data_IF_568428558381
#
_entry.id   IF_568428558381
#
_cell.length_a   1.000
_cell.length_b   1.000
_cell.length_c   1.000
_cell.angle_alpha   90.00
_cell.angle_beta   90.00
_cell.angle_gamma   90.00
#
_symmetry.space_group_name_H-M   'P 1'
#
loop_
_entity.id
_entity.type
_entity.pdbx_description
1 polymer ?
#
# COMPACT_ATOMS: atom_id res chain seq x y z
N UNK A 1 -22.85 11.20 -38.98
CA UNK A 1 -21.85 12.20 -38.45
C UNK A 1 -21.50 12.48 -37.02
N UNK A 2 -23.16 13.32 -37.01
CA UNK A 2 -23.52 13.09 -35.22
C UNK A 2 -22.86 12.00 -34.14
N UNK A 3 -23.60 11.05 -34.05
CA UNK A 3 -23.37 9.96 -33.57
C UNK A 3 -21.85 9.58 -33.07
N UNK A 4 -20.65 9.91 -34.03
CA UNK A 4 -19.20 9.08 -33.81
C UNK A 4 -18.87 10.72 -32.84
N UNK A 5 -19.40 11.99 -33.01
CA UNK A 5 -18.66 13.10 -32.12
C UNK A 5 -19.27 12.88 -31.04
N UNK A 6 -20.41 12.43 -30.64
CA UNK A 6 -21.32 12.30 -28.97
C UNK A 6 -20.43 11.35 -28.68
N UNK A 7 -20.08 10.41 -28.94
CA UNK A 7 -19.53 8.96 -28.95
C UNK A 7 -17.88 9.26 -28.02
N UNK A 8 -17.00 10.06 -28.90
CA UNK A 8 -16.32 10.93 -28.50
C UNK A 8 -16.14 11.87 -27.65
N UNK A 9 -17.11 12.64 -27.46
CA UNK A 9 -17.03 13.42 -26.62
C UNK A 9 -16.99 12.70 -24.87
N UNK A 10 -17.98 11.53 -25.28
CA UNK A 10 -18.82 10.74 -23.42
C UNK A 10 -17.21 10.32 -23.47
N UNK A 11 -16.66 9.94 -24.70
CA UNK A 11 -15.57 9.17 -24.29
C UNK A 11 -14.15 10.18 -23.22
N UNK A 12 -14.11 11.28 -23.84
CA UNK A 12 -13.25 12.05 -23.33
C UNK A 12 -13.57 12.57 -22.06
N UNK A 13 -14.68 13.10 -21.64
CA UNK A 13 -15.18 13.48 -20.46
C UNK A 13 -15.76 12.26 -19.22
N UNK A 14 -15.34 10.81 -19.58
CA UNK A 14 -15.16 9.88 -18.84
C UNK A 14 -13.92 9.84 -18.40
N UNK A 15 -12.78 9.85 -19.15
CA UNK A 15 -11.59 9.78 -19.18
C UNK A 15 -10.81 10.85 -18.16
N UNK A 16 -10.97 12.08 -18.71
CA UNK A 16 -10.94 13.33 -17.42
C UNK A 16 -11.66 13.03 -16.32
N UNK A 17 -12.94 12.41 -15.90
CA UNK A 17 -13.17 12.48 -14.85
C UNK A 17 -12.62 11.35 -13.91
N UNK A 18 -12.23 10.27 -14.90
CA UNK A 18 -11.45 8.98 -14.05
C UNK A 18 -9.50 9.83 -14.09
N UNK A 19 -9.53 10.81 -14.84
CA UNK A 19 -7.75 10.92 -13.88
C UNK A 19 -8.40 12.14 -12.32
N UNK A 20 -9.14 13.03 -13.01
CA UNK A 20 -9.47 13.91 -11.74
C UNK A 20 -9.76 12.84 -10.54
N UNK A 21 -10.73 11.75 -10.31
CA UNK A 21 -10.88 10.84 -9.50
C UNK A 21 -9.34 10.35 -9.09
N UNK A 22 -8.73 10.17 -9.42
CA UNK A 22 -7.49 9.22 -9.16
C UNK A 22 -6.48 10.28 -8.58
N UNK A 23 -6.29 11.86 -8.99
CA UNK A 23 -5.79 12.21 -8.58
C UNK A 23 -6.02 12.86 -6.93
N UNK A 24 -7.39 13.00 -6.34
CA UNK A 24 -7.84 12.61 -5.63
C UNK A 24 -7.94 12.35 -4.54
N UNK A 25 -7.87 10.32 -5.05
CA UNK A 25 -7.16 9.44 -4.50
C UNK A 25 -5.91 9.43 -4.31
N UNK A 26 -4.66 10.19 -5.15
CA UNK A 26 -3.20 9.85 -4.75
C UNK A 26 -3.09 11.14 -3.59
N UNK A 27 -4.19 12.04 -3.61
CA UNK A 27 -3.83 13.39 -2.90
C UNK A 27 -4.35 12.63 -1.05
N UNK A 28 -5.02 12.43 -1.30
CA UNK A 28 -5.68 11.74 -0.30
C UNK A 28 -4.97 10.89 0.77
N UNK A 29 -3.94 9.91 0.10
CA UNK A 29 -2.51 8.98 0.63
C UNK A 29 -1.70 9.85 0.94
N UNK A 30 -1.12 11.39 -0.17
CA UNK A 30 -0.41 12.23 0.52
C UNK A 30 -0.76 12.98 1.85
N UNK A 31 -1.99 12.98 2.46
CA UNK A 31 -2.64 14.09 3.06
C UNK A 31 -2.70 12.94 4.67
N UNK A 32 -2.64 11.54 4.47
CA UNK A 32 -2.75 10.82 5.74
C UNK A 32 -1.36 10.33 5.48
N UNK A 33 -0.31 10.19 5.06
CA UNK A 33 0.94 10.17 4.94
C UNK A 33 1.59 11.68 6.13
N UNK A 34 1.33 13.06 6.30
CA UNK A 34 1.67 14.15 6.73
C UNK A 34 1.01 14.06 7.92
N UNK A 35 -0.36 14.19 8.05
CA UNK A 35 -1.30 14.55 9.09
C UNK A 35 -1.72 12.91 9.84
N UNK A 36 -2.05 12.35 9.06
CA UNK A 36 -2.95 11.12 10.06
C UNK A 36 -4.21 10.87 9.28
N UNK A 37 -4.79 9.77 9.22
CA UNK A 37 -6.30 9.76 9.32
C UNK A 37 -7.04 10.51 9.91
N UNK A 38 -7.04 10.48 11.03
CA UNK A 38 -8.11 11.37 12.24
C UNK A 38 -8.18 13.12 11.71
N UNK A 39 -7.13 13.19 10.84
CA UNK A 39 -6.95 14.70 10.75
C UNK A 39 -7.21 15.33 9.12
N UNK A 40 -7.34 13.56 8.39
CA UNK A 40 -8.10 14.06 6.90
C UNK A 40 -8.99 14.47 6.72
N UNK A 41 -9.34 15.20 6.06
CA UNK A 41 -10.77 15.78 5.42
C UNK A 41 -10.42 16.35 3.84
N UNK A 42 -12.00 16.63 3.29
CA UNK A 42 -12.28 16.42 2.45
C UNK A 42 -11.37 17.92 1.94
N UNK A 43 -11.23 19.15 2.47
CA UNK A 43 -11.18 20.57 2.77
C UNK A 43 -9.37 20.10 2.54
N UNK A 44 -8.52 19.57 3.19
CA UNK A 44 -7.00 19.07 3.02
C UNK A 44 -6.75 18.27 1.98
N UNK A 45 -7.66 17.03 1.15
CA UNK A 45 -7.53 16.14 0.25
C UNK A 45 -8.07 17.21 -1.05
N UNK A 46 -8.73 18.25 -1.02
CA UNK A 46 -9.18 19.16 -2.01
C UNK A 46 -7.64 20.45 -2.53
N UNK A 47 -7.35 20.57 -1.16
CA UNK A 47 -5.98 21.65 -1.22
C UNK A 47 -4.49 20.73 -1.60
N UNK A 48 -4.29 19.78 -1.58
CA UNK A 48 -3.84 18.79 -2.09
C UNK A 48 -3.61 18.25 -3.61
N UNK A 49 -4.95 18.04 -4.13
CA UNK A 49 -5.01 17.43 -5.17
C UNK A 49 -4.99 18.74 -6.24
N UNK A 50 -4.93 20.04 -6.05
CA UNK A 50 -5.13 20.72 -6.59
C UNK A 50 -6.55 21.33 -7.27
N UNK A 51 -7.59 20.85 -6.66
CA UNK A 51 -8.98 20.75 -7.34
C UNK A 51 -10.38 21.41 -6.40
N UNK A 52 -11.17 22.12 -6.69
CA UNK A 52 -11.83 22.49 -5.97
C UNK A 52 -12.77 21.67 -4.94
N UNK A 53 -13.17 22.39 -3.67
CA UNK A 53 -13.85 21.69 -2.89
C UNK A 53 -14.85 20.92 -3.12
N UNK A 54 -15.50 21.16 -4.09
CA UNK A 54 -17.02 20.49 -4.70
C UNK A 54 -16.69 19.82 -5.42
N UNK A 55 -15.46 19.42 -6.08
CA UNK A 55 -14.81 18.19 -6.63
C UNK A 55 -15.09 16.90 -5.75
N UNK A 56 -14.50 17.11 -5.06
CA UNK A 56 -13.98 16.18 -3.88
C UNK A 56 -15.18 15.48 -3.32
N UNK A 57 -16.49 16.52 -2.85
CA UNK A 57 -17.86 15.54 -2.68
C UNK A 57 -18.77 15.49 -3.52
N UNK A 58 -18.16 15.64 -4.87
CA UNK A 58 -19.14 15.33 -6.20
C UNK A 58 -18.55 13.94 -6.57
N UNK A 59 -17.14 12.97 -5.98
CA UNK A 59 -16.79 11.77 -6.28
C UNK A 59 -16.76 11.13 -5.29
N UNK A 60 -17.10 11.69 -4.02
CA UNK A 60 -16.98 11.11 -2.86
C UNK A 60 -17.77 11.62 -1.46
N UNK A 61 -19.26 10.75 -1.50
CA UNK A 61 -19.92 11.80 -0.88
C UNK A 61 -19.26 11.91 0.66
N UNK A 62 -18.79 10.84 1.17
CA UNK A 62 -18.11 10.35 2.51
C UNK A 62 -16.52 10.65 2.67
N UNK A 63 -16.08 11.14 3.82
CA UNK A 63 -14.69 10.79 3.89
C UNK A 63 -14.39 9.15 3.55
N UNK A 64 -14.91 8.42 4.34
CA UNK A 64 -14.27 7.46 4.30
C UNK A 64 -14.68 6.48 3.24
N UNK A 65 -15.36 7.02 1.97
CA UNK A 65 -15.29 6.31 0.66
C UNK A 65 -14.02 6.62 0.12
N UNK A 66 -13.52 7.94 0.22
CA UNK A 66 -12.02 7.92 -0.44
C UNK A 66 -11.12 7.21 0.49
N UNK A 67 -11.14 7.68 1.76
CA UNK A 67 -10.04 6.47 2.59
C UNK A 67 -9.82 5.14 2.20
N UNK A 68 -11.40 4.48 2.11
CA UNK A 68 -11.42 3.38 1.84
C UNK A 68 -10.81 2.91 0.22
N UNK A 69 -10.84 3.67 -0.69
CA UNK A 69 -10.71 4.07 -2.21
C UNK A 69 -8.61 4.01 -2.50
N UNK A 70 -8.65 4.90 -1.29
CA UNK A 70 -6.89 5.08 -1.39
C UNK A 70 -6.24 4.06 -0.61
N UNK A 71 -6.69 3.58 0.49
CA UNK A 71 -6.12 2.34 0.89
C UNK A 71 -6.36 1.12 -0.01
N UNK A 72 -7.54 1.01 -0.31
CA UNK A 72 -7.43 -0.14 -0.99
C UNK A 72 -6.11 0.01 -2.54
N UNK A 73 -6.41 1.03 -3.49
CA UNK A 73 -5.41 0.85 -4.53
C UNK A 73 -3.71 0.81 -3.69
N UNK A 74 -3.44 1.40 -2.29
CA UNK A 74 -2.08 1.55 -1.53
C UNK A 74 -1.70 0.27 -1.92
N UNK A 75 -2.54 -0.75 -1.32
CA UNK A 75 -2.12 -2.05 -0.67
C UNK A 75 -2.60 -2.97 -2.01
N UNK A 76 -3.30 -2.81 -3.11
CA UNK A 76 -2.92 -3.06 -4.21
C UNK A 76 -1.54 -3.06 -5.15
N UNK A 77 -1.40 -1.57 -5.11
CA UNK A 77 -0.52 -1.13 -5.36
C UNK A 77 1.20 -1.96 -4.68
N UNK A 78 1.27 -1.78 -3.57
CA UNK A 78 2.06 -2.84 -2.46
C UNK A 78 2.19 -3.95 -2.77
N UNK A 79 1.22 -4.69 -2.92
CA UNK A 79 0.92 -6.38 -3.46
C UNK A 79 2.03 -6.39 -5.08
N UNK A 80 1.54 -5.35 -5.46
CA UNK A 80 2.01 -6.06 -6.98
C UNK A 80 3.54 -5.50 -7.27
N UNK A 81 3.28 -4.62 -6.19
CA UNK A 81 5.35 -4.11 -6.61
C UNK A 81 6.07 -5.12 -5.63
N UNK A 82 5.23 -6.09 -5.08
CA UNK A 82 6.22 -6.67 -3.87
C UNK A 82 6.02 -8.28 -4.60
N UNK A 83 5.00 -8.74 -5.33
CA UNK A 83 4.90 -9.91 -6.01
C UNK A 83 5.85 -9.43 -7.29
N UNK A 84 6.26 -8.92 -8.13
CA UNK A 84 6.69 -8.28 -9.68
C UNK A 84 8.35 -8.34 -8.57
N UNK A 85 8.87 -7.85 -7.69
CA UNK A 85 9.98 -7.95 -7.50
C UNK A 85 10.33 -9.41 -7.15
N UNK A 86 9.60 -10.38 -6.70
CA UNK A 86 9.47 -11.95 -6.24
C UNK A 86 9.24 -12.62 -7.84
N UNK A 87 8.60 -11.80 -8.91
CA UNK A 87 8.76 -12.50 -9.93
C UNK A 87 9.70 -13.14 -10.82
N UNK A 88 10.63 -12.15 -10.59
CA UNK A 88 12.21 -11.89 -11.66
C UNK A 88 13.29 -12.63 -10.66
N UNK A 89 12.99 -13.46 -9.55
CA UNK A 89 13.78 -14.24 -8.87
C UNK A 89 13.55 -15.60 -9.46
N UNK A 90 14.63 -16.15 -9.34
CA UNK A 90 14.92 -17.74 -10.01
C UNK A 90 15.47 -18.99 -8.59
N UNK A 91 15.83 -18.19 -7.72
CA UNK A 91 16.44 -19.13 -6.60
C UNK A 91 15.61 -18.91 -5.07
N UNK A 92 15.31 -19.49 -4.32
CA UNK A 92 15.30 -18.97 -3.05
C UNK A 92 16.05 -17.82 -2.24
N UNK A 93 17.42 -18.32 -2.43
CA UNK A 93 18.50 -16.70 -1.77
C UNK A 93 18.16 -15.80 -2.87
N UNK A 94 17.97 -15.68 -4.38
CA UNK A 94 17.64 -14.28 -4.46
C UNK A 94 16.41 -13.81 -3.78
N UNK A 95 15.32 -14.58 -3.51
CA UNK A 95 13.77 -14.07 -2.70
C UNK A 95 14.26 -13.74 -1.67
N UNK A 96 14.79 -14.22 -0.70
CA UNK A 96 15.84 -13.43 0.36
C UNK A 96 16.22 -12.34 0.03
N UNK A 97 17.31 -12.52 -0.22
CA UNK A 97 17.74 -10.84 -0.79
C UNK A 97 16.58 -9.58 -1.02
N UNK A 98 15.83 -9.99 -1.51
CA UNK A 98 14.54 -9.08 -2.40
C UNK A 98 13.97 -8.84 -0.73
N UNK A 99 13.14 -10.03 0.03
CA UNK A 99 12.67 -9.70 1.45
C UNK A 99 13.52 -8.61 2.38
N UNK A 100 14.72 -8.88 2.40
CA UNK A 100 15.89 -8.23 3.00
C UNK A 100 15.65 -6.70 2.58
N UNK A 101 15.96 -6.35 1.05
CA UNK A 101 15.70 -5.18 0.75
C UNK A 101 14.53 -4.68 1.12
N UNK A 102 13.61 -5.48 1.24
CA UNK A 102 11.92 -4.80 1.26
C UNK A 102 11.99 -4.19 2.55
N UNK A 103 12.32 -5.07 3.72
CA UNK A 103 12.41 -4.86 5.26
C UNK A 103 13.06 -3.53 5.55
N UNK A 104 14.51 -3.55 4.78
CA UNK A 104 15.14 -2.49 5.58
C UNK A 104 14.58 -1.21 4.94
N UNK A 105 14.07 -1.37 3.40
CA UNK A 105 13.47 0.30 2.68
C UNK A 105 12.16 0.53 4.12
N UNK A 106 11.66 -0.52 4.22
CA UNK A 106 10.22 -0.35 5.29
C UNK A 106 10.68 0.71 6.56
N UNK A 107 12.14 0.45 6.98
CA UNK A 107 12.41 1.08 8.23
C UNK A 107 13.10 2.17 7.93
N UNK A 108 13.39 3.17 6.61
CA UNK A 108 13.76 4.10 6.64
C UNK A 108 13.19 5.10 7.19
N UNK A 109 13.59 5.89 7.66
CA UNK A 109 13.31 7.55 8.54
C UNK A 109 12.51 8.44 7.06
N UNK A 110 11.30 8.29 7.64
CA UNK A 110 10.66 9.28 6.60
C UNK A 110 10.18 8.47 5.45
N UNK A 111 9.91 6.88 5.59
CA UNK A 111 8.82 5.98 4.75
C UNK A 111 7.74 6.02 5.34
N UNK A 112 6.79 7.23 3.99
CA UNK A 112 5.77 7.29 4.32
C UNK A 112 4.68 6.34 4.02
N UNK A 113 4.81 5.52 3.00
CA UNK A 113 4.33 3.83 2.50
C UNK A 113 4.36 2.94 4.09
N UNK A 114 5.34 3.13 5.36
CA UNK A 114 5.36 2.39 6.53
C UNK A 114 3.96 3.08 7.01
N UNK A 115 4.39 4.75 7.49
CA UNK A 115 3.40 5.42 8.08
C UNK A 115 1.56 5.08 7.71
N UNK A 116 1.59 5.34 6.23
CA UNK A 116 -0.04 5.01 5.69
C UNK A 116 -0.03 3.44 6.65
N UNK A 117 0.57 2.38 6.10
CA UNK A 117 0.42 1.06 6.37
C UNK A 117 -0.44 1.02 7.96
N UNK A 118 0.10 1.67 8.65
CA UNK A 118 0.05 1.54 10.51
C UNK A 118 -1.21 2.75 10.10
N UNK A 119 -1.36 3.55 9.84
CA UNK A 119 -2.84 4.20 9.63
C UNK A 119 -4.23 3.23 9.14
N UNK A 120 -3.68 2.48 8.25
CA UNK A 120 -4.70 1.16 7.24
C UNK A 120 -4.67 0.41 8.73
N UNK A 121 -3.62 -0.34 9.55
CA UNK A 121 -3.79 -1.34 10.56
C UNK A 121 -4.65 -0.45 11.49
N UNK A 122 -4.58 0.87 11.78
CA UNK A 122 -5.11 0.91 13.52
C UNK A 122 -6.69 1.45 12.74
N UNK A 123 -7.16 1.62 11.24
CA UNK A 123 -8.82 1.40 10.78
C UNK A 123 -8.98 -0.12 10.96
N UNK A 124 -8.20 -0.76 10.10
CA UNK A 124 -8.61 -2.20 10.18
C UNK A 124 -8.86 -2.98 11.53
N UNK A 125 -8.48 -2.48 12.44
CA UNK A 125 -8.30 -3.18 13.66
C UNK A 125 -10.15 -2.79 14.51
N UNK A 126 -10.37 -1.67 13.67
CA UNK A 126 -11.74 -1.25 14.10
C UNK A 126 -12.69 -1.61 13.12
N UNK A 127 -12.79 -1.35 11.78
CA UNK A 127 -13.65 -1.31 10.76
C UNK A 127 -13.45 -2.54 9.76
N UNK A 128 -14.21 -3.66 9.88
CA UNK A 128 -14.08 -4.90 8.63
C UNK A 128 -13.61 -4.26 7.24
N UNK A 129 -14.50 -3.32 7.00
CA UNK A 129 -14.56 -2.86 5.20
C UNK A 129 -12.77 -2.78 5.46
N UNK A 130 -12.21 -1.98 6.21
CA UNK A 130 -10.66 -2.26 5.87
C UNK A 130 -10.06 -3.23 6.26
N UNK A 131 -10.59 -4.13 7.46
CA UNK A 131 -9.80 -5.41 7.53
C UNK A 131 -9.83 -6.23 6.28
N UNK A 132 -11.01 -6.22 5.65
CA UNK A 132 -10.72 -6.81 3.82
C UNK A 132 -9.66 -6.78 3.34
N UNK A 133 -9.29 -5.25 3.19
CA UNK A 133 -8.05 -4.51 2.31
C UNK A 133 -7.09 -5.15 2.63
N UNK A 134 -6.73 -5.01 4.20
CA UNK A 134 -5.52 -5.90 4.39
C UNK A 134 -5.55 -7.16 4.50
N UNK A 135 -6.38 -8.16 4.82
CA UNK A 135 -6.59 -9.41 4.10
C UNK A 135 -6.38 -10.19 3.05
N UNK A 136 -6.42 -9.08 1.64
CA UNK A 136 -6.78 -9.34 0.55
C UNK A 136 -4.79 -9.25 -0.14
N UNK A 137 -4.93 -8.15 0.55
CA UNK A 137 -2.85 -7.66 0.67
C UNK A 137 -2.18 -8.98 1.47
N UNK A 138 -2.25 -9.48 2.63
CA UNK A 138 -1.52 -10.47 2.80
C UNK A 138 -1.72 -11.62 2.58
N UNK A 139 -3.15 -11.81 1.71
CA UNK A 139 -3.02 -13.18 0.45
C UNK A 139 -2.59 -12.73 -0.53
N UNK A 140 -2.06 -11.63 -1.26
CA UNK A 140 -1.73 -11.39 -2.04
C UNK A 140 -0.04 -11.55 -1.81
N UNK A 141 0.50 -11.23 -1.24
CA UNK A 141 1.73 -11.66 -0.54
C UNK A 141 2.70 -12.62 -0.38
N UNK A 142 1.56 -13.45 0.70
CA UNK A 142 1.73 -14.68 0.91
C UNK A 142 1.68 -15.65 -0.77
N UNK A 143 0.70 -15.13 -1.65
CA UNK A 143 1.15 -15.94 -2.69
C UNK A 143 2.29 -15.99 -3.62
N UNK A 144 2.82 -15.03 -3.55
CA UNK A 144 4.01 -14.65 -4.15
C UNK A 144 5.28 -15.06 -3.40
N UNK A 145 5.08 -15.25 -1.81
CA UNK A 145 6.24 -16.31 -1.30
C UNK A 145 6.17 -17.17 -1.45
N UNK A 146 4.84 -17.90 -1.82
CA UNK A 146 4.66 -19.71 -2.06
C UNK A 146 5.54 -20.05 -3.16
N UNK A 147 5.67 -19.34 -3.89
CA UNK A 147 6.64 -20.00 -4.90
C UNK A 147 7.95 -19.90 -4.87
N UNK A 148 8.31 -19.65 -3.52
CA UNK A 148 10.28 -19.81 -3.30
C UNK A 148 9.70 -20.87 -2.04
N UNK A 149 9.07 -20.98 -0.75
CA UNK A 149 8.89 -20.86 0.26
C UNK A 149 7.17 -21.86 0.30
N UNK A 150 7.37 -23.30 1.31
CA UNK A 150 5.94 -23.77 1.63
C UNK A 150 5.24 -23.05 2.67
N UNK A 151 3.93 -23.62 2.57
CA UNK A 151 3.26 -22.81 2.84
C UNK A 151 3.21 -22.39 4.65
N UNK A 152 3.58 -23.41 5.71
CA UNK A 152 4.05 -23.11 6.83
C UNK A 152 5.20 -21.96 6.97
N UNK A 153 6.03 -22.22 6.25
CA UNK A 153 7.41 -21.27 6.31
C UNK A 153 6.57 -19.68 6.11
N UNK A 154 5.54 -19.87 4.69
CA UNK A 154 5.53 -18.58 4.47
C UNK A 154 4.26 -18.00 5.70
N UNK A 155 3.56 -18.33 6.18
CA UNK A 155 2.64 -18.60 7.64
C UNK A 155 3.84 -17.96 8.50
N UNK A 156 4.80 -18.13 8.70
CA UNK A 156 6.08 -17.76 9.63
C UNK A 156 6.63 -16.44 9.19
N UNK A 157 7.17 -16.59 7.57
CA UNK A 157 7.54 -15.45 7.36
C UNK A 157 7.29 -13.95 7.24
N UNK A 158 5.64 -14.02 6.97
CA UNK A 158 4.91 -13.09 6.33
C UNK A 158 4.93 -11.77 7.65
N UNK A 159 4.26 -12.57 8.78
CA UNK A 159 4.69 -11.90 9.88
C UNK A 159 5.57 -11.61 10.69
N UNK A 160 6.83 -12.07 10.19
CA UNK A 160 8.04 -12.00 10.65
C UNK A 160 8.69 -10.09 9.51
N UNK A 161 8.56 -10.74 8.50
CA UNK A 161 8.81 -9.46 7.50
C UNK A 161 7.84 -8.27 8.15
N UNK A 162 6.31 -7.93 8.61
CA UNK A 162 6.09 -6.96 9.32
C UNK A 162 6.57 -6.57 10.69
N UNK A 163 7.22 -7.83 11.21
CA UNK A 163 7.27 -7.24 12.57
C UNK A 163 8.93 -6.88 12.50
N UNK A 164 9.60 -6.81 11.47
CA UNK A 164 10.39 -6.58 11.51
C UNK A 164 11.26 -5.02 11.12
N UNK A 165 9.68 -4.83 9.86
CA UNK A 165 9.42 -3.60 9.22
C UNK A 165 9.30 -2.70 10.39
N UNK A 166 8.49 -2.73 11.23
CA UNK A 166 7.55 -1.73 12.39
C UNK A 166 8.58 -1.66 13.43
N UNK A 167 9.47 -2.97 13.90
CA UNK A 167 10.15 -3.07 15.06
C UNK A 167 11.37 -1.83 14.48
N UNK A 168 11.80 -1.87 13.16
CA UNK A 168 12.97 -1.24 12.71
C UNK A 168 12.56 0.44 12.52
N UNK A 169 11.34 0.30 11.97
CA UNK A 169 11.11 2.03 11.75
C UNK A 169 10.83 3.07 13.04
N UNK A 170 10.65 1.98 14.33
CA UNK A 170 10.28 2.55 15.23
C UNK A 170 11.22 2.26 16.13
N UNK A 171 12.62 1.73 16.02
CA UNK A 171 14.01 1.16 16.83
C UNK A 171 14.57 3.04 16.74
N UNK A 172 15.29 3.24 17.66
CA UNK A 172 16.08 4.33 18.06
C UNK A 172 17.55 4.24 17.37
N UNK A 173 18.15 3.13 17.44
CA UNK A 173 19.43 2.05 16.60
C UNK A 173 18.81 2.61 14.95
N UNK A 174 19.91 2.47 15.04
CA UNK A 174 20.04 2.21 12.98
C UNK A 174 19.52 0.36 12.61
N UNK A 175 18.92 0.51 11.47
CA UNK A 175 18.58 -1.02 10.85
C UNK A 175 20.34 -1.38 11.28
N UNK A 176 19.76 -3.18 11.65
CA UNK A 176 20.87 -4.18 11.41
C UNK A 176 20.90 -5.10 10.02
N UNK A 177 21.47 -5.04 9.27
CA UNK A 177 21.03 -5.84 7.47
C UNK A 177 21.52 -6.65 8.18
N UNK A 178 22.33 -7.12 8.72
CA UNK A 178 23.01 -8.78 8.78
C UNK A 178 21.96 -9.54 9.91
N UNK A 179 21.09 -8.55 10.86
CA UNK A 179 20.01 -9.60 11.56
C UNK A 179 18.86 -9.37 11.15
N UNK A 180 18.85 -8.55 9.94
CA UNK A 180 17.27 -8.97 8.94
C UNK A 180 17.88 -10.20 8.18
N UNK A 181 18.69 -10.17 7.51
CA UNK A 181 19.05 -11.37 6.78
C UNK A 181 19.09 -12.66 7.64
N UNK A 182 19.71 -12.86 8.81
CA UNK A 182 20.04 -14.11 9.73
C UNK A 182 18.08 -14.09 10.17
N UNK A 183 17.71 -13.03 10.51
CA UNK A 183 16.22 -13.54 10.90
C UNK A 183 15.45 -14.14 9.70
N UNK A 184 15.63 -13.62 8.09
CA UNK A 184 15.12 -14.49 7.53
C UNK A 184 15.39 -15.25 7.20
N UNK A 185 16.46 -15.67 7.18
CA UNK A 185 17.22 -17.57 6.87
C UNK A 185 16.71 -18.24 8.15
N UNK A 186 16.82 -17.87 8.86
CA UNK A 186 16.19 -18.72 9.92
C UNK A 186 15.11 -19.31 10.26
N UNK A 187 14.24 -17.88 10.02
CA UNK A 187 12.98 -18.88 9.55
C UNK A 187 12.46 -19.62 8.55
N UNK A 188 13.20 -19.04 6.95
CA UNK A 188 12.99 -20.31 5.83
C UNK A 188 14.14 -21.73 5.86
N UNK A 189 14.86 -21.69 6.96
CA UNK A 189 15.14 -23.09 7.28
C UNK A 189 17.15 -22.96 6.52
N UNK A 190 17.28 -21.96 5.99
CA UNK A 190 19.03 -21.50 5.34
C UNK A 190 19.41 -20.65 6.06
#
# INVERSE_FOLDING_TARGET
MAEQSQARQDGKSGAVKRSKRALIISACLTVVAEYGVAATTHRKIAAEAGVPLGLTTYYFAQLHDVLYEAFSQFAQDGSDAFAESLRVCETPDAAISVIVTFILAGQEEGNKASVITHELYTLASREERFRNITQQWMCGNRTALRRFFDADTVRMLDPLIEGLIIHGLLSVNDPDPDLVERAVRRIVGR
#
